data_IF_216218149017
#
_entry.id   IF_216218149017
#
_cell.length_a   1.000
_cell.length_b   1.000
_cell.length_c   1.000
_cell.angle_alpha   90.00
_cell.angle_beta   90.00
_cell.angle_gamma   90.00
#
_symmetry.space_group_name_H-M   'P 1'
#
loop_
_entity.id
_entity.type
_entity.pdbx_description
1 polymer ?
#
# COMPACT_ATOMS: atom_id res chain seq x y z
N UNK A 1 1.99 10.87 -83.53
CA UNK A 1 2.20 11.60 -81.89
C UNK A 1 1.65 11.01 -81.15
N UNK A 2 2.27 10.38 -80.47
CA UNK A 2 1.56 9.21 -79.13
C UNK A 2 1.57 9.78 -77.80
N UNK A 3 0.07 10.30 -77.38
CA UNK A 3 0.20 11.04 -75.73
C UNK A 3 0.56 9.54 -74.77
N UNK A 4 1.20 9.61 -74.21
CA UNK A 4 1.66 9.07 -72.49
C UNK A 4 0.62 9.32 -71.92
N UNK A 5 -0.46 8.41 -70.98
CA UNK A 5 -1.23 8.78 -70.16
C UNK A 5 -0.39 8.38 -68.79
N UNK A 6 -0.76 9.08 -67.93
CA UNK A 6 0.49 8.76 -66.83
C UNK A 6 -0.81 8.38 -65.79
N UNK A 7 -0.71 7.29 -65.37
CA UNK A 7 -2.07 6.75 -63.53
C UNK A 7 -1.03 6.66 -63.11
N UNK A 8 -1.48 8.28 -61.97
CA UNK A 8 -0.50 8.45 -61.08
C UNK A 8 -1.39 7.37 -59.85
N UNK A 9 -0.91 6.52 -59.13
CA UNK A 9 -1.44 5.56 -58.36
C UNK A 9 -0.86 6.48 -56.16
N UNK A 10 -2.34 6.87 -56.33
CA UNK A 10 -2.33 7.27 -54.90
C UNK A 10 -2.09 6.39 -53.54
N UNK A 11 -1.05 6.47 -53.23
CA UNK A 11 -1.29 5.24 -51.78
C UNK A 11 -1.10 6.00 -50.68
N UNK A 12 -2.35 5.24 -50.08
CA UNK A 12 -2.94 6.05 -48.77
C UNK A 12 -2.37 5.28 -47.74
N UNK A 13 -1.39 5.70 -46.76
CA UNK A 13 -0.84 5.31 -45.74
C UNK A 13 -1.82 5.21 -44.82
N UNK A 14 -2.50 4.19 -44.27
CA UNK A 14 -3.79 4.50 -43.27
C UNK A 14 -2.09 4.10 -42.03
N UNK A 15 -2.34 5.34 -40.91
CA UNK A 15 -1.60 5.61 -39.93
C UNK A 15 -2.17 4.82 -38.26
N UNK A 16 -2.09 3.64 -38.54
CA UNK A 16 -2.52 2.85 -37.00
C UNK A 16 -1.89 3.69 -35.86
N UNK A 17 -2.73 4.35 -35.27
CA UNK A 17 -2.92 4.48 -33.61
C UNK A 17 -2.70 3.78 -33.03
N UNK A 18 -1.85 3.41 -32.46
CA UNK A 18 -1.78 2.67 -31.07
C UNK A 18 -2.64 3.82 -30.09
N UNK A 19 -3.78 3.38 -29.97
CA UNK A 19 -4.14 4.16 -28.96
C UNK A 19 -3.74 2.93 -27.59
N UNK A 20 -2.85 3.72 -26.91
CA UNK A 20 -2.88 3.10 -25.77
C UNK A 20 -3.90 3.27 -24.79
N UNK A 21 -4.28 2.56 -24.55
CA UNK A 21 -5.59 2.45 -23.06
C UNK A 21 -4.96 2.80 -22.11
N UNK A 22 -5.62 4.23 -21.66
CA UNK A 22 -5.63 5.26 -20.70
C UNK A 22 -6.15 4.77 -19.69
N UNK A 23 -5.62 3.75 -18.92
CA UNK A 23 -5.74 2.81 -17.36
C UNK A 23 -6.02 4.39 -16.40
N UNK A 24 -7.32 4.33 -15.90
CA UNK A 24 -7.99 5.28 -15.36
C UNK A 24 -6.35 5.00 -13.48
N UNK A 25 -6.65 6.31 -13.47
CA UNK A 25 -5.47 6.19 -12.17
C UNK A 25 -6.17 5.89 -10.95
N UNK A 26 -5.77 5.31 -9.80
CA UNK A 26 -6.09 5.15 -9.18
C UNK A 26 -6.43 6.45 -8.39
N UNK A 27 -7.67 6.40 -7.29
CA UNK A 27 -7.81 7.45 -6.31
C UNK A 27 -6.82 7.76 -4.94
N UNK A 28 -7.16 9.50 -5.17
CA UNK A 28 -5.65 9.62 -3.98
C UNK A 28 -6.10 8.97 -2.43
N UNK A 29 -7.46 8.52 -2.00
CA UNK A 29 -6.93 7.60 -1.05
C UNK A 29 -7.25 6.09 -1.26
N UNK A 30 -7.07 4.88 -0.38
CA UNK A 30 -7.22 4.05 -0.82
C UNK A 30 -9.31 3.97 -0.54
N UNK A 31 -9.24 2.70 -1.54
CA UNK A 31 -10.19 2.26 -1.57
C UNK A 31 -11.10 1.67 -0.55
N UNK A 32 -12.53 1.91 -0.36
CA UNK A 32 -13.32 1.23 1.05
C UNK A 32 -14.59 0.77 0.39
N UNK A 33 -14.59 -0.50 0.46
CA UNK A 33 -15.58 -1.58 -0.24
C UNK A 33 -16.48 -2.19 1.26
N UNK A 34 -17.47 -1.20 0.91
CA UNK A 34 -18.63 -1.19 2.51
C UNK A 34 -17.42 -0.89 3.71
N UNK A 35 -17.64 -1.86 4.47
CA UNK A 35 -16.96 -1.48 6.12
C UNK A 35 -15.39 -2.22 5.72
N UNK A 36 -14.95 -2.64 4.40
CA UNK A 36 -13.12 -3.25 4.51
C UNK A 36 -12.53 -2.01 3.59
N UNK A 37 -11.03 -1.70 4.16
CA UNK A 37 -10.45 -0.60 4.07
C UNK A 37 -9.37 -1.44 3.17
N UNK A 38 -8.88 -0.81 2.25
CA UNK A 38 -7.28 -1.90 1.74
C UNK A 38 -6.76 -1.01 1.42
N UNK A 39 -5.11 -1.41 1.19
CA UNK A 39 -4.25 -0.46 1.19
C UNK A 39 -3.04 -1.82 1.19
N UNK A 40 -1.66 -1.01 0.42
CA UNK A 40 -0.84 -1.77 0.19
C UNK A 40 0.91 -1.38 0.84
N UNK A 41 1.38 -1.51 1.44
CA UNK A 41 2.76 -0.77 1.55
C UNK A 41 3.83 -0.74 -0.02
N UNK A 42 4.90 0.28 0.80
CA UNK A 42 5.76 0.45 -0.76
C UNK A 42 6.07 -1.14 -0.84
N UNK A 43 6.42 -2.08 0.22
CA UNK A 43 6.84 -3.40 -0.06
C UNK A 43 5.89 -4.27 -1.06
N UNK A 44 4.75 -3.88 -0.62
CA UNK A 44 4.26 -5.15 -2.33
C UNK A 44 3.11 -5.91 -1.28
N UNK A 45 3.19 -5.59 0.27
CA UNK A 45 2.55 -5.86 0.96
C UNK A 45 1.06 -5.58 1.56
N UNK A 46 -0.13 -5.88 1.04
CA UNK A 46 -1.39 -5.73 1.08
C UNK A 46 -2.21 -6.07 2.14
N UNK A 47 -3.27 -5.35 2.36
CA UNK A 47 -4.38 -5.90 3.63
C UNK A 47 -5.56 -5.74 3.22
N UNK A 48 -6.72 -6.39 3.08
CA UNK A 48 -8.01 -5.70 3.60
C UNK A 48 -8.45 -5.83 5.09
N UNK A 49 -9.24 -4.51 5.80
CA UNK A 49 -9.12 -4.23 7.45
C UNK A 49 -10.87 -4.45 6.99
N UNK A 50 -11.03 -4.44 8.33
CA UNK A 50 -12.23 -4.42 8.89
C UNK A 50 -11.99 -3.60 10.29
N UNK A 51 -12.38 -2.44 10.65
CA UNK A 51 -11.96 -2.33 12.02
C UNK A 51 -13.72 -1.53 12.81
N UNK A 52 -14.00 -2.55 13.74
CA UNK A 52 -15.55 -1.98 14.46
C UNK A 52 -15.25 -2.26 15.72
N UNK A 53 -16.28 -1.33 15.82
CA UNK A 53 -16.11 -0.69 17.28
C UNK A 53 -17.48 -0.77 18.16
N UNK A 54 -17.89 -1.89 19.32
CA UNK A 54 -18.76 -1.94 20.21
C UNK A 54 -18.88 -1.24 21.09
N UNK A 55 -19.31 0.00 21.94
CA UNK A 55 -19.10 0.80 22.81
C UNK A 55 -17.49 0.69 22.85
N UNK A 56 -17.44 0.48 24.13
CA UNK A 56 -15.65 0.64 24.25
C UNK A 56 -14.61 -0.24 24.19
N UNK A 57 -15.57 -1.32 23.50
CA UNK A 57 -14.28 -2.49 22.96
C UNK A 57 -14.04 -1.76 21.33
N UNK A 58 -13.44 -2.27 21.10
CA UNK A 58 -12.90 -2.51 19.22
C UNK A 58 -12.36 -3.56 18.66
N UNK A 59 -12.34 -3.57 18.02
CA UNK A 59 -11.48 -5.05 17.18
C UNK A 59 -11.05 -4.82 15.43
N UNK A 60 -10.04 -4.81 15.15
CA UNK A 60 -9.72 -4.93 13.85
C UNK A 60 -9.38 -6.25 13.05
N UNK A 61 -10.25 -6.70 12.30
CA UNK A 61 -9.84 -8.15 11.73
C UNK A 61 -9.23 -7.67 10.54
N UNK A 62 -7.68 -7.83 10.09
CA UNK A 62 -7.11 -7.68 8.97
C UNK A 62 -6.53 -9.03 7.97
N UNK A 63 -6.73 -9.07 7.12
CA UNK A 63 -6.31 -10.04 6.16
C UNK A 63 -5.19 -9.57 5.53
N UNK A 64 -3.69 -10.00 5.56
CA UNK A 64 -2.66 -9.14 4.76
C UNK A 64 -2.25 -10.33 4.19
N UNK A 65 -1.26 -10.37 2.71
CA UNK A 65 -0.93 -11.02 2.37
C UNK A 65 0.17 -9.88 1.68
N UNK A 66 2.18 -11.05 1.84
CA UNK A 66 2.76 -10.97 0.91
C UNK A 66 2.70 -10.79 -0.31
N UNK A 67 4.02 -9.92 -0.99
CA UNK A 67 4.22 -10.14 -2.62
C UNK A 67 4.64 -11.15 -3.10
N UNK A 68 5.50 -12.15 -2.34
CA UNK A 68 6.08 -13.56 -2.89
C UNK A 68 5.05 -14.85 -3.08
N UNK A 69 5.36 -15.00 -4.46
CA UNK A 69 4.10 -16.07 -5.22
C UNK A 69 3.75 -16.96 -4.47
N UNK A 70 4.70 -17.30 -3.44
CA UNK A 70 3.88 -18.76 -2.59
C UNK A 70 3.38 -18.09 -0.97
N UNK A 71 3.36 -16.64 -1.12
CA UNK A 71 2.97 -16.15 0.19
C UNK A 71 1.32 -16.13 0.68
N UNK A 72 1.40 -17.17 1.76
CA UNK A 72 -0.40 -17.39 1.81
C UNK A 72 -0.86 -16.59 2.66
N UNK A 73 -2.22 -16.20 2.57
CA UNK A 73 -2.67 -14.99 3.79
C UNK A 73 -2.54 -15.25 5.01
N UNK A 74 -2.48 -14.15 5.74
CA UNK A 74 -2.32 -14.49 7.11
C UNK A 74 -3.34 -13.37 8.03
N UNK A 75 -4.28 -13.88 9.09
CA UNK A 75 -5.26 -13.20 9.07
C UNK A 75 -4.41 -12.66 11.02
N UNK A 76 -4.79 -11.26 11.44
CA UNK A 76 -4.44 -10.56 12.43
C UNK A 76 -5.49 -10.05 12.97
N UNK A 77 -5.95 -10.31 14.47
CA UNK A 77 -6.73 -9.84 15.09
C UNK A 77 -6.42 -8.76 16.10
N UNK A 78 -6.67 -7.48 15.93
CA UNK A 78 -6.10 -6.40 17.17
C UNK A 78 -7.87 -6.30 18.02
N UNK A 79 -6.84 -5.92 18.76
CA UNK A 79 -8.22 -4.87 19.94
C UNK A 79 -7.57 -4.25 20.91
N UNK A 80 -8.46 -3.26 21.32
CA UNK A 80 -8.02 -2.48 22.83
C UNK A 80 -8.54 -3.05 23.84
N UNK A 81 -8.73 -4.25 23.76
CA UNK A 81 -8.79 -5.05 24.98
C UNK A 81 -7.65 -5.84 26.33
N UNK A 82 -7.44 -5.88 27.13
CA UNK A 82 -6.62 -6.92 27.19
C UNK A 82 -7.18 -8.23 27.34
N UNK A 83 -6.64 -9.40 26.52
CA UNK A 83 -7.11 -10.29 26.90
C UNK A 83 -6.55 -11.63 28.37
N UNK A 84 -7.12 -11.84 28.62
CA UNK A 84 -6.25 -12.70 30.04
C UNK A 84 -5.27 -14.12 29.51
N UNK A 85 -4.85 -14.29 30.63
CA UNK A 85 -3.62 -15.65 30.26
C UNK A 85 -4.28 -16.35 30.20
N UNK A 86 -5.43 -17.40 30.24
CA UNK A 86 -6.35 -18.03 30.18
C UNK A 86 -7.57 -18.34 29.39
N UNK A 87 -8.23 -18.85 28.58
CA UNK A 87 -9.27 -18.36 27.93
C UNK A 87 -9.43 -18.72 25.99
N UNK A 88 -11.00 -18.53 26.53
CA UNK A 88 -11.14 -18.71 24.52
C UNK A 88 -10.91 -17.64 23.63
N UNK A 89 -10.78 -17.35 22.40
CA UNK A 89 -11.59 -16.61 21.59
C UNK A 89 -12.48 -17.80 20.57
N UNK A 90 -13.30 -17.12 20.77
CA UNK A 90 -14.82 -18.08 19.45
C UNK A 90 -14.71 -17.17 18.67
N UNK A 91 -14.69 -17.95 17.40
CA UNK A 91 -14.98 -16.76 15.90
C UNK A 91 -16.13 -17.84 15.37
N UNK A 92 -17.20 -17.12 15.55
CA UNK A 92 -18.56 -17.52 14.70
C UNK A 92 -18.88 -17.02 13.77
N UNK A 93 -19.21 -17.67 12.28
CA UNK A 93 -19.79 -17.38 11.50
C UNK A 93 -21.05 -16.81 11.13
N UNK A 94 -21.98 -16.02 11.24
CA UNK A 94 -23.51 -15.94 11.11
C UNK A 94 -23.81 -17.37 11.89
N UNK A 95 -23.98 -17.27 13.07
CA UNK A 95 -23.60 -17.72 14.40
C UNK A 95 -23.29 -19.19 14.37
N UNK A 96 -22.57 -19.85 13.31
CA UNK A 96 -21.81 -20.90 13.51
C UNK A 96 -20.48 -20.85 14.03
N UNK A 97 -20.17 -21.79 14.85
CA UNK A 97 -18.87 -21.24 15.46
C UNK A 97 -17.74 -21.99 14.36
N UNK A 98 -16.62 -21.54 13.78
CA UNK A 98 -15.64 -21.82 12.95
C UNK A 98 -14.38 -22.32 13.40
N UNK A 99 -14.07 -21.48 14.82
CA UNK A 99 -12.91 -21.73 15.28
C UNK A 99 -12.83 -21.46 16.93
N UNK A 100 -12.42 -22.16 18.02
CA UNK A 100 -12.27 -21.41 19.23
C UNK A 100 -10.80 -22.28 19.69
N UNK A 101 -9.82 -20.77 19.24
CA UNK A 101 -8.80 -20.77 19.93
C UNK A 101 -8.03 -20.44 21.85
N UNK A 102 -7.38 -21.33 22.38
CA UNK A 102 -7.02 -21.38 23.39
C UNK A 102 -6.32 -20.00 23.09
N UNK A 103 -6.05 -18.92 24.50
CA UNK A 103 -5.16 -17.89 24.51
C UNK A 103 -3.81 -18.00 24.51
N UNK A 104 -3.62 -18.95 25.45
CA UNK A 104 -2.34 -19.36 25.86
C UNK A 104 -1.63 -20.13 24.57
N UNK A 105 -2.46 -20.77 23.69
CA UNK A 105 -1.74 -21.33 22.47
C UNK A 105 -1.96 -20.55 21.46
N UNK A 106 -2.74 -19.56 21.34
CA UNK A 106 -2.36 -18.21 20.39
C UNK A 106 -1.24 -17.40 20.67
N UNK A 107 -0.73 -17.26 21.85
CA UNK A 107 0.31 -16.68 22.53
C UNK A 107 1.92 -17.65 21.94
N UNK A 108 1.44 -18.75 22.03
CA UNK A 108 2.79 -19.57 21.57
C UNK A 108 2.62 -19.23 20.32
N UNK A 109 1.93 -19.55 19.68
CA UNK A 109 2.38 -19.37 17.94
C UNK A 109 2.89 -18.08 17.55
N UNK A 110 2.60 -16.72 18.42
CA UNK A 110 2.95 -15.71 18.01
C UNK A 110 4.08 -15.40 17.02
N UNK A 111 5.10 -16.10 17.90
CA UNK A 111 6.97 -16.08 17.44
C UNK A 111 7.02 -16.88 16.29
N UNK A 112 6.33 -18.09 15.67
CA UNK A 112 6.03 -18.71 14.60
C UNK A 112 5.47 -18.06 13.63
N UNK A 113 4.69 -17.03 13.52
CA UNK A 113 4.40 -16.00 12.42
C UNK A 113 4.86 -14.96 12.26
N UNK A 114 6.00 -15.00 10.92
CA UNK A 114 6.60 -13.96 10.40
C UNK A 114 5.57 -12.82 9.72
N UNK A 115 5.72 -11.81 10.38
CA UNK A 115 4.93 -10.70 10.01
C UNK A 115 5.37 -9.99 7.99
N UNK A 116 5.05 -9.75 7.61
CA UNK A 116 5.04 -9.18 5.89
C UNK A 116 5.85 -7.92 6.18
N UNK A 117 7.12 -8.13 5.53
CA UNK A 117 8.11 -6.44 5.60
C UNK A 117 6.99 -5.54 4.84
N UNK A 118 6.84 -4.44 6.06
CA UNK A 118 6.17 -2.86 5.66
C UNK A 118 4.74 -2.80 6.11
N UNK A 119 4.03 -4.11 7.03
CA UNK A 119 3.15 -4.46 7.91
C UNK A 119 3.33 -3.48 8.58
N UNK A 120 2.60 -2.78 9.55
CA UNK A 120 2.50 -2.08 10.24
C UNK A 120 1.22 -2.35 11.68
N UNK A 121 1.15 -2.96 12.75
CA UNK A 121 0.03 -2.85 13.25
C UNK A 121 -0.91 -2.22 13.99
N UNK A 122 -2.03 -1.86 14.38
CA UNK A 122 -2.87 -0.56 14.87
C UNK A 122 -2.47 -1.07 15.99
N UNK A 123 -1.87 0.02 17.10
CA UNK A 123 -2.03 0.32 18.75
C UNK A 123 -3.16 -0.75 19.77
N UNK A 124 -2.58 -1.79 20.36
CA UNK A 124 -3.72 -2.41 20.91
C UNK A 124 -3.06 -3.97 21.02
N UNK A 125 -3.89 -4.39 21.80
CA UNK A 125 -3.12 -6.07 22.01
C UNK A 125 -3.91 -6.91 20.25
N UNK A 126 -2.85 -7.74 19.90
CA UNK A 126 -2.84 -8.14 18.69
C UNK A 126 -2.17 -9.31 18.21
N UNK A 127 -3.15 -10.27 17.47
CA UNK A 127 -2.62 -12.19 17.57
C UNK A 127 -2.63 -11.84 16.04
N UNK A 128 -1.61 -13.27 15.35
CA UNK A 128 -1.63 -13.73 14.24
C UNK A 128 -2.88 -14.79 15.23
N UNK A 129 -3.44 -14.86 13.37
CA UNK A 129 -4.20 -16.07 13.76
C UNK A 129 -3.29 -17.73 12.95
N UNK A 130 -3.52 -19.28 13.74
CA UNK A 130 -2.69 -19.80 13.23
C UNK A 130 -2.95 -19.81 11.57
N UNK A 131 -2.11 -20.13 10.99
CA UNK A 131 -1.64 -20.24 9.24
C UNK A 131 -1.81 -21.45 8.96
N UNK A 132 -2.22 -21.44 7.49
CA UNK A 132 -2.06 -22.75 6.36
C UNK A 132 -3.71 -23.48 6.44
N UNK A 133 -3.89 -23.94 6.69
CA UNK A 133 -5.42 -24.63 6.72
C UNK A 133 -6.33 -23.89 7.64
N UNK A 134 -6.20 -23.42 8.86
CA UNK A 134 -6.69 -23.00 9.46
C UNK A 134 -6.98 -21.65 9.75
N UNK A 135 -6.21 -20.89 8.53
CA UNK A 135 -6.53 -19.81 8.23
C UNK A 135 -7.18 -19.59 6.84
N UNK A 136 -7.19 -20.87 6.01
CA UNK A 136 -7.88 -20.78 4.70
C UNK A 136 -9.14 -21.62 5.15
N UNK A 137 -9.51 -22.06 6.13
CA UNK A 137 -11.06 -22.98 6.74
C UNK A 137 -11.64 -20.98 6.95
N UNK A 138 -10.77 -20.22 7.61
CA UNK A 138 -11.83 -19.13 8.60
C UNK A 138 -12.12 -18.58 7.37
N UNK A 139 -10.88 -18.16 6.27
CA UNK A 139 -11.29 -17.31 4.96
C UNK A 139 -12.79 -17.54 4.36
N UNK A 140 -12.28 -18.93 3.75
CA UNK A 140 -13.92 -19.66 2.60
C UNK A 140 -14.97 -19.54 3.71
N UNK A 141 -15.09 -19.45 4.99
CA UNK A 141 -16.24 -19.36 5.99
C UNK A 141 -16.56 -17.16 5.93
N UNK A 142 -15.72 -16.88 5.67
CA UNK A 142 -15.80 -15.48 6.04
C UNK A 142 -16.28 -14.82 4.61
N UNK A 143 -16.06 -15.30 3.63
CA UNK A 143 -16.27 -15.07 2.31
C UNK A 143 -17.60 -15.46 1.51
N UNK A 144 -18.02 -16.23 2.13
CA UNK A 144 -19.80 -16.71 2.25
C UNK A 144 -20.35 -16.65 3.31
N UNK A 145 -19.97 -16.10 4.29
CA UNK A 145 -20.82 -15.38 5.36
C UNK A 145 -21.08 -13.91 5.34
N UNK A 146 -22.10 -13.54 6.19
CA UNK A 146 -22.64 -12.19 6.31
C UNK A 146 -22.09 -11.11 7.22
N UNK A 147 -21.66 -12.00 8.72
CA UNK A 147 -21.07 -11.06 10.02
C UNK A 147 -19.87 -12.40 10.65
N UNK A 148 -19.30 -12.03 10.93
CA UNK A 148 -18.17 -12.65 11.68
C UNK A 148 -18.40 -12.05 13.60
N UNK A 149 -18.58 -13.07 14.37
CA UNK A 149 -18.90 -12.57 15.91
C UNK A 149 -17.46 -12.91 16.35
N UNK A 150 -17.00 -12.18 17.21
CA UNK A 150 -15.55 -12.33 17.82
C UNK A 150 -16.25 -12.35 19.20
N UNK A 151 -15.88 -14.08 19.78
CA UNK A 151 -16.01 -13.59 20.98
C UNK A 151 -14.59 -13.39 21.94
N UNK A 152 -14.55 -12.72 22.88
CA UNK A 152 -13.27 -12.50 23.43
C UNK A 152 -13.85 -12.69 24.79
N UNK A 153 -12.90 -13.38 25.81
CA UNK A 153 -13.29 -13.55 27.37
C UNK A 153 -12.67 -12.18 28.24
N UNK A 154 -13.00 -11.54 29.36
CA UNK A 154 -12.68 -10.27 29.94
C UNK A 154 -11.72 -10.81 30.90
N UNK A 155 -10.45 -10.21 31.11
CA UNK A 155 -9.69 -9.97 32.57
C UNK A 155 -10.62 -9.94 33.69
N UNK A 156 -10.44 -10.58 34.53
CA UNK A 156 -11.07 -10.88 36.11
C UNK A 156 -12.68 -10.97 35.63
N UNK A 157 -13.61 -11.26 34.47
CA UNK A 157 -14.81 -11.45 34.35
C UNK A 157 -15.06 -12.95 33.71
N UNK A 158 -16.19 -13.51 34.66
CA UNK A 158 -16.63 -14.65 33.65
C UNK A 158 -17.73 -14.15 32.36
N UNK A 159 -17.70 -13.00 32.38
CA UNK A 159 -18.53 -12.62 31.20
C UNK A 159 -17.22 -12.70 29.80
N UNK A 160 -18.29 -12.44 28.67
CA UNK A 160 -17.08 -12.32 27.22
C UNK A 160 -18.42 -11.26 26.59
N UNK A 161 -17.37 -10.92 26.16
CA UNK A 161 -17.36 -9.55 25.27
C UNK A 161 -17.14 -9.87 23.57
N UNK A 162 -18.80 -9.58 23.58
CA UNK A 162 -18.71 -9.94 21.69
C UNK A 162 -18.73 -8.85 20.31
N UNK A 163 -17.81 -8.65 19.60
CA UNK A 163 -18.22 -8.24 18.32
C UNK A 163 -18.20 -8.38 17.09
N UNK A 164 -19.29 -8.03 16.68
CA UNK A 164 -19.71 -7.97 15.08
C UNK A 164 -18.99 -7.72 14.18
N UNK A 165 -18.62 -8.01 13.03
CA UNK A 165 -18.21 -7.47 12.20
C UNK A 165 -18.66 -7.78 11.26
N UNK A 166 -19.56 -6.81 10.23
CA UNK A 166 -20.07 -7.01 8.65
C UNK A 166 -19.09 -7.64 8.02
N UNK A 167 -19.26 -8.78 7.34
CA UNK A 167 -18.68 -9.32 6.13
C UNK A 167 -18.85 -8.85 4.64
N UNK A 168 -20.05 -7.64 4.61
CA UNK A 168 -20.26 -7.05 3.52
C UNK A 168 -19.21 -6.28 2.59
N UNK A 169 -18.27 -6.63 1.57
CA UNK A 169 -17.48 -5.86 0.98
C UNK A 169 -16.03 -6.77 0.86
N UNK A 170 -16.25 -7.57 1.45
CA UNK A 170 -14.88 -8.73 2.27
C UNK A 170 -13.90 -8.86 0.72
N UNK A 171 -15.34 -9.79 0.03
CA UNK A 171 -14.78 -10.65 -0.99
C UNK A 171 -14.24 -9.43 -2.01
N UNK A 172 -14.78 -8.12 -2.24
CA UNK A 172 -14.39 -7.46 -2.81
C UNK A 172 -12.56 -7.03 -2.66
N UNK A 173 -13.10 -6.28 -1.39
CA UNK A 173 -11.20 -6.53 -0.85
C UNK A 173 -10.44 -7.35 -1.27
N UNK A 174 -10.60 -8.70 -0.95
CA UNK A 174 -10.00 -9.47 -1.46
C UNK A 174 -9.39 -9.66 -2.54
N UNK A 175 -10.54 -9.72 -3.38
CA UNK A 175 -10.40 -9.72 -4.76
C UNK A 175 -9.58 -8.24 -5.34
N UNK A 176 -9.53 -7.02 -4.58
CA UNK A 176 -8.58 -6.16 -4.53
C UNK A 176 -6.87 -6.45 -4.47
N UNK A 177 -6.80 -7.04 -3.45
CA UNK A 177 -5.90 -8.04 -3.13
C UNK A 177 -5.36 -8.81 -4.45
N UNK A 178 -5.67 -9.59 -4.71
CA UNK A 178 -5.65 -10.94 -5.96
C UNK A 178 -5.13 -9.43 -7.23
N UNK A 179 -5.99 -8.90 -7.27
CA UNK A 179 -5.81 -8.04 -8.97
C UNK A 179 -4.09 -7.07 -8.33
N UNK A 180 -4.22 -6.65 -7.42
CA UNK A 180 -3.00 -5.54 -6.72
C UNK A 180 -1.74 -7.14 -6.95
N UNK A 181 -1.80 -7.74 -6.95
CA UNK A 181 -0.90 -8.53 -6.71
C UNK A 181 -0.59 -9.45 -7.68
N UNK A 182 -1.59 -8.95 -8.65
CA UNK A 182 -0.99 -10.01 -10.08
C UNK A 182 -1.35 -11.64 -9.91
N UNK A 183 -2.43 -12.03 -8.86
CA UNK A 183 -2.94 -13.40 -8.54
C UNK A 183 -4.29 -14.08 -8.93
N UNK A 184 -4.84 -12.89 -9.58
CA UNK A 184 -6.28 -13.59 -10.15
C UNK A 184 -5.95 -14.55 -11.01
N UNK A 185 -6.75 -15.28 -11.60
CA UNK A 185 -6.40 -16.59 -12.13
C UNK A 185 -5.68 -17.77 -11.99
N UNK A 186 -4.21 -17.41 -10.83
CA UNK A 186 -3.24 -18.38 -10.72
C UNK A 186 -3.83 -19.16 -9.15
N UNK A 187 -3.40 -20.28 -9.26
CA UNK A 187 -3.19 -21.40 -8.31
C UNK A 187 -3.31 -20.60 -6.66
N UNK A 188 -2.97 -19.44 -6.39
CA UNK A 188 -2.81 -18.44 -5.11
C UNK A 188 -3.48 -17.56 -5.32
N UNK A 189 -5.08 -17.09 -6.26
CA UNK A 189 -5.46 -16.14 -5.83
C UNK A 189 -6.45 -16.62 -4.20
N UNK A 190 -6.80 -15.61 -3.78
CA UNK A 190 -8.22 -15.90 -2.35
C UNK A 190 -9.48 -16.37 -3.40
N UNK A 191 -9.92 -15.23 -3.90
CA UNK A 191 -11.26 -15.07 -4.23
C UNK A 191 -11.71 -15.95 -5.19
N UNK A 192 -10.71 -16.40 -6.44
CA UNK A 192 -10.96 -17.15 -8.03
C UNK A 192 -9.98 -17.44 -8.37
N UNK A 193 -9.37 -18.62 -7.25
CA UNK A 193 -7.93 -19.41 -7.79
C UNK A 193 -8.30 -19.87 -9.33
N UNK A 194 -6.96 -20.08 -10.46
CA UNK A 194 -6.93 -20.96 -11.23
C UNK A 194 -5.72 -21.22 -11.68
N UNK A 195 -5.14 -22.20 -12.83
CA UNK A 195 -4.63 -22.81 -12.99
C UNK A 195 -3.42 -22.55 -13.36
N UNK A 196 -3.48 -20.91 -13.36
CA UNK A 196 -1.85 -20.35 -13.92
C UNK A 196 -1.05 -20.61 -12.31
N UNK A 197 0.01 -20.60 -12.48
CA UNK A 197 1.73 -20.80 -11.71
C UNK A 197 1.63 -19.58 -10.76
N UNK A 198 1.67 -19.43 -9.58
CA UNK A 198 1.77 -18.75 -8.89
C UNK A 198 2.93 -17.84 -9.12
N UNK A 199 2.84 -16.51 -9.22
CA UNK A 199 4.40 -15.55 -9.63
C UNK A 199 4.43 -14.55 -8.43
N UNK A 200 5.83 -13.92 -8.21
CA UNK A 200 5.87 -12.81 -7.38
C UNK A 200 5.05 -11.67 -8.06
N UNK A 201 4.39 -10.84 -6.96
CA UNK A 201 3.73 -9.59 -7.33
C UNK A 201 4.93 -8.28 -7.25
N UNK A 202 4.20 -7.57 -8.00
CA UNK A 202 5.30 -6.12 -7.86
C UNK A 202 5.61 -5.89 -6.81
N UNK A 203 6.73 -5.36 -6.63
CA UNK A 203 7.23 -5.37 -5.14
C UNK A 203 8.49 -4.44 -5.04
N UNK A 204 8.39 -3.64 -3.85
CA UNK A 204 10.24 -3.06 -3.77
C UNK A 204 10.73 -4.40 -2.47
N UNK A 205 11.86 -4.03 -2.04
CA UNK A 205 12.53 -4.63 -0.91
C UNK A 205 12.72 -3.90 -0.02
N UNK A 206 12.66 -3.85 1.50
CA UNK A 206 12.83 -2.94 2.52
C UNK A 206 14.48 -2.51 2.66
N UNK A 207 14.70 -1.58 3.26
CA UNK A 207 15.81 -0.72 4.18
C UNK A 207 15.64 -1.03 5.09
N UNK A 208 16.41 -1.42 6.09
CA UNK A 208 16.15 -1.02 8.02
C UNK A 208 16.89 -0.66 8.50
N UNK A 209 17.94 -0.11 7.76
CA UNK A 209 18.66 0.60 8.34
C UNK A 209 19.94 1.06 7.03
N UNK A 210 20.47 2.40 7.80
CA UNK A 210 21.19 2.96 6.55
C UNK A 210 22.62 2.35 5.91
N UNK A 211 23.05 1.35 6.45
CA UNK A 211 24.15 0.57 5.78
C UNK A 211 23.86 -0.25 5.33
N UNK A 212 22.63 -0.57 5.17
CA UNK A 212 22.10 -1.26 3.97
C UNK A 212 22.19 -0.94 2.63
N UNK A 213 22.61 0.51 2.20
CA UNK A 213 22.72 1.21 1.05
C UNK A 213 24.18 1.09 0.51
N UNK A 214 23.60 0.71 -0.55
CA UNK A 214 25.38 0.84 -1.62
C UNK A 214 26.02 2.27 -1.49
N UNK A 215 27.58 1.86 -1.66
CA UNK A 215 28.35 2.87 -1.46
C UNK A 215 27.75 4.36 -1.87
N UNK A 216 27.72 4.08 -3.23
CA UNK A 216 27.56 4.94 -4.39
C UNK A 216 25.80 5.88 -3.84
N UNK A 217 24.67 5.27 -3.25
CA UNK A 217 23.49 5.61 -3.26
C UNK A 217 23.73 6.35 -1.81
N UNK A 218 24.81 5.57 -0.86
CA UNK A 218 24.98 6.16 0.44
C UNK A 218 25.48 7.95 0.30
N UNK A 219 26.57 7.91 -1.09
CA UNK A 219 27.50 8.59 -1.00
C UNK A 219 26.46 9.96 -1.53
N UNK A 220 25.70 9.74 -2.08
CA UNK A 220 24.46 10.98 -2.59
C UNK A 220 23.65 10.82 -1.36
N UNK A 221 23.62 10.01 -0.60
CA UNK A 221 22.29 10.32 0.45
C UNK A 221 22.88 10.97 1.48
N UNK A 222 24.29 10.85 1.78
CA UNK A 222 24.54 12.04 2.74
C UNK A 222 25.14 13.08 1.99
N UNK A 223 25.14 13.38 1.02
CA UNK A 223 25.40 14.77 0.17
C UNK A 223 24.56 15.33 0.34
N UNK A 224 23.21 15.16 0.54
CA UNK A 224 22.07 15.63 1.08
C UNK A 224 21.91 16.15 2.05
N UNK A 225 21.57 17.81 1.63
CA UNK A 225 21.42 18.09 3.44
C UNK A 225 20.75 18.00 4.98
N UNK A 226 19.41 17.09 4.15
CA UNK A 226 18.36 16.74 4.99
C UNK A 226 18.71 15.22 5.55
N UNK A 227 19.50 14.56 4.71
CA UNK A 227 19.89 13.27 5.03
C UNK A 227 20.71 12.66 5.83
N UNK A 228 22.25 13.48 6.09
CA UNK A 228 23.47 12.90 6.62
C UNK A 228 23.19 12.54 7.82
N UNK A 229 21.83 12.58 9.02
CA UNK A 229 22.04 11.69 10.04
C UNK A 229 20.50 11.78 10.64
N UNK A 230 20.12 10.20 10.55
CA UNK A 230 18.90 9.82 11.34
C UNK A 230 18.88 8.65 12.21
N UNK A 231 18.64 9.01 12.97
CA UNK A 231 18.22 7.62 14.17
C UNK A 231 17.80 6.22 13.83
N UNK A 232 18.46 4.94 13.68
CA UNK A 232 18.48 4.04 13.07
C UNK A 232 16.77 3.76 13.23
N UNK A 233 16.53 3.44 15.13
CA UNK A 233 14.87 3.06 15.13
C UNK A 233 13.77 3.79 13.85
N UNK A 234 14.19 5.40 14.31
CA UNK A 234 12.94 6.02 13.08
C UNK A 234 13.68 5.55 11.65
N UNK A 235 14.62 5.09 11.37
CA UNK A 235 14.67 5.20 9.61
C UNK A 235 14.06 3.70 9.40
N UNK A 236 13.98 2.85 10.01
CA UNK A 236 13.78 1.44 10.77
C UNK A 236 12.22 1.46 10.32
N UNK A 237 11.12 2.68 10.88
CA UNK A 237 10.14 3.19 11.09
C UNK A 237 9.56 3.86 9.44
N UNK A 238 10.34 4.08 9.18
CA UNK A 238 9.59 4.99 7.98
C UNK A 238 9.67 4.67 6.49
N UNK A 239 9.92 2.94 6.32
CA UNK A 239 9.54 2.18 5.34
C UNK A 239 10.70 2.68 4.12
N UNK A 240 11.68 2.71 4.06
CA UNK A 240 12.91 3.09 3.08
C UNK A 240 12.42 2.08 2.29
N UNK A 241 13.04 1.83 1.09
CA UNK A 241 12.65 1.02 -0.19
C UNK A 241 13.59 1.07 -0.84
N UNK A 242 14.15 -0.28 -1.62
CA UNK A 242 14.99 -0.57 -2.81
C UNK A 242 13.69 -1.22 -4.25
N UNK A 243 13.19 -0.51 -5.19
CA UNK A 243 12.49 -1.00 -6.38
C UNK A 243 14.25 -1.06 -7.31
N UNK A 244 13.49 -2.75 -7.24
CA UNK A 244 14.40 -3.42 -8.44
C UNK A 244 13.21 -2.69 -10.17
N UNK A 245 14.20 -2.60 -10.86
CA UNK A 245 14.20 -2.40 -12.12
C UNK A 245 14.38 -3.42 -13.05
N UNK A 246 13.57 -3.94 -14.01
CA UNK A 246 14.01 -4.63 -15.42
C UNK A 246 15.08 -4.78 -15.66
N UNK A 247 16.22 -3.96 -15.93
CA UNK A 247 17.70 -3.65 -16.47
C UNK A 247 18.34 -4.09 -15.45
N UNK A 248 18.16 -4.16 -14.18
CA UNK A 248 19.35 -4.78 -13.33
C UNK A 248 19.69 -3.37 -12.72
N UNK A 249 18.89 -2.38 -13.12
CA UNK A 249 19.06 -1.02 -11.82
C UNK A 249 18.33 -1.28 -10.65
N UNK A 250 17.89 -0.13 -9.97
CA UNK A 250 17.28 0.29 -8.78
C UNK A 250 17.01 1.69 -8.52
N UNK A 251 15.84 1.53 -8.03
CA UNK A 251 15.27 3.15 -7.51
C UNK A 251 15.35 3.11 -6.32
N UNK A 252 16.10 3.40 -5.23
CA UNK A 252 15.64 3.34 -3.99
C UNK A 252 14.68 5.17 -3.58
N UNK A 253 14.12 4.68 -2.52
CA UNK A 253 13.09 5.99 -1.69
C UNK A 253 13.57 5.91 -0.53
N UNK A 254 14.68 6.50 0.11
CA UNK A 254 15.16 7.02 1.22
C UNK A 254 14.71 7.78 2.21
N UNK A 255 14.63 8.07 3.79
CA UNK A 255 13.96 8.84 4.39
C UNK A 255 15.14 9.74 4.86
N UNK A 256 15.06 10.97 4.84
CA UNK A 256 15.79 12.12 5.59
C UNK A 256 15.95 12.54 6.50
N UNK A 257 16.69 12.31 7.77
CA UNK A 257 16.66 13.37 8.89
C UNK A 257 15.21 13.08 9.98
N UNK A 258 15.60 13.28 10.87
CA UNK A 258 14.21 13.54 12.05
C UNK A 258 13.20 13.87 11.19
N UNK A 259 11.98 13.17 11.79
CA UNK A 259 10.86 13.65 11.25
C UNK A 259 10.38 14.71 12.24
N UNK A 260 9.24 15.38 11.26
CA UNK A 260 8.81 16.92 11.85
C UNK A 260 7.63 16.49 12.19
N UNK A 261 6.74 16.79 13.44
CA UNK A 261 5.43 17.05 13.95
C UNK A 261 4.44 15.74 13.12
N UNK A 262 4.41 15.81 11.69
CA UNK A 262 3.52 15.40 10.93
C UNK A 262 4.05 15.01 9.66
N UNK A 263 5.35 15.59 9.17
CA UNK A 263 5.67 15.39 7.66
C UNK A 263 7.41 14.62 7.83
N UNK A 264 7.67 13.59 7.50
CA UNK A 264 9.13 13.37 6.93
C UNK A 264 10.09 13.29 5.61
N UNK A 265 10.48 13.96 5.58
CA UNK A 265 11.14 14.22 4.18
C UNK A 265 11.98 12.88 3.84
N UNK A 266 12.05 12.37 2.20
CA UNK A 266 12.52 11.69 1.45
C UNK A 266 13.03 12.15 0.32
N UNK A 267 14.52 11.48 -0.16
CA UNK A 267 14.77 11.74 -1.17
C UNK A 267 14.62 10.24 -2.17
N UNK A 268 14.69 10.23 -3.85
CA UNK A 268 14.76 9.28 -4.59
C UNK A 268 16.16 9.16 -5.03
N UNK A 269 16.44 8.14 -5.48
CA UNK A 269 18.11 8.24 -5.70
C UNK A 269 17.74 6.94 -6.80
N UNK A 270 18.54 6.95 -7.58
CA UNK A 270 18.45 5.78 -8.81
C UNK A 270 19.86 5.08 -9.29
N UNK A 271 19.94 4.12 -8.92
CA UNK A 271 21.26 3.89 -9.27
C UNK A 271 21.35 2.43 -10.25
N UNK A 272 22.02 2.56 -11.70
CA UNK A 272 22.26 1.56 -12.43
C UNK A 272 22.84 0.41 -12.28
N UNK A 273 22.98 -0.61 -13.30
CA UNK A 273 23.27 -1.96 -13.21
C UNK A 273 24.90 -1.59 -12.61
N UNK A 274 25.89 -0.42 -13.25
CA UNK A 274 26.85 -0.39 -13.06
C UNK A 274 26.85 0.09 -11.27
N UNK A 275 26.51 0.46 -10.71
CA UNK A 275 26.59 0.96 -9.51
C UNK A 275 26.63 1.88 -9.70
N UNK A 276 26.75 2.83 -10.87
CA UNK A 276 26.66 4.65 -11.04
C UNK A 276 25.37 5.22 -10.24
N UNK A 277 25.30 5.97 -9.17
CA UNK A 277 24.07 6.28 -8.82
C UNK A 277 23.93 8.20 -8.83
N UNK A 278 22.48 8.17 -8.91
CA UNK A 278 22.30 10.02 -9.25
C UNK A 278 20.94 10.33 -8.33
N UNK A 279 20.82 11.16 -7.69
CA UNK A 279 19.66 11.75 -7.43
C UNK A 279 18.44 11.76 -8.17
N UNK A 280 17.46 11.48 -8.46
CA UNK A 280 16.49 11.95 -8.92
C UNK A 280 15.18 12.90 -8.43
N UNK A 281 15.36 13.45 -8.95
CA UNK A 281 14.70 14.88 -8.97
C UNK A 281 12.85 14.98 -9.23
N UNK A 282 11.86 15.47 -8.50
CA UNK A 282 10.20 14.98 -8.80
C UNK A 282 10.04 16.54 -9.18
N UNK A 283 8.90 16.27 -10.48
CA UNK A 283 8.50 17.66 -10.84
C UNK A 283 6.94 17.58 -9.99
N UNK A 284 7.18 19.33 -9.80
CA UNK A 284 6.06 19.90 -8.71
C UNK A 284 5.45 21.18 -9.89
N UNK A 285 4.43 21.51 -9.02
CA UNK A 285 3.55 23.08 -9.99
C UNK A 285 3.91 23.85 -8.73
N UNK A 286 4.35 24.86 -9.07
CA UNK A 286 4.27 26.17 -8.40
C UNK A 286 3.64 27.20 -8.95
N UNK A 287 3.55 28.44 -8.21
CA UNK A 287 2.51 29.21 -8.56
C UNK A 287 3.20 30.18 -9.63
N UNK A 288 4.50 30.32 -10.06
CA UNK A 288 5.20 30.59 -11.10
C UNK A 288 5.10 29.41 -12.00
N UNK A 289 4.54 27.91 -12.17
CA UNK A 289 4.95 27.39 -13.08
C UNK A 289 6.08 25.88 -12.41
N UNK A 290 6.09 24.77 -13.47
CA UNK A 290 7.01 23.68 -13.20
C UNK A 290 8.27 23.89 -12.27
N UNK A 291 8.90 23.46 -11.47
CA UNK A 291 9.56 23.45 -10.50
C UNK A 291 10.39 22.04 -10.38
N UNK A 292 11.56 21.47 -9.94
CA UNK A 292 12.26 20.46 -9.68
C UNK A 292 12.82 20.60 -8.48
N UNK A 293 12.40 19.76 -7.50
CA UNK A 293 12.93 19.44 -6.05
C UNK A 293 13.56 17.92 -5.65
N UNK A 294 14.48 17.85 -5.13
CA UNK A 294 15.00 16.54 -4.47
C UNK A 294 14.35 15.83 -3.40
N UNK A 295 13.32 16.65 -2.82
CA UNK A 295 12.79 16.32 -1.59
C UNK A 295 11.37 15.81 -1.78
N UNK A 296 11.15 15.00 -1.13
CA UNK A 296 9.30 14.13 -1.60
C UNK A 296 8.94 13.55 0.35
N UNK A 297 7.66 14.48 0.74
CA UNK A 297 7.30 14.39 1.57
C UNK A 297 5.85 13.31 2.10
N UNK A 298 5.97 12.43 3.25
CA UNK A 298 5.71 11.20 3.71
C UNK A 298 5.47 10.37 2.10
N UNK A 299 6.27 10.08 1.57
CA UNK A 299 6.88 8.89 0.33
C UNK A 299 6.02 7.84 0.26
N UNK A 300 5.45 7.47 -0.52
CA UNK A 300 4.75 5.82 -0.39
C UNK A 300 5.23 5.62 -2.33
N UNK A 301 5.52 4.49 -2.16
CA UNK A 301 6.01 3.57 -3.39
C UNK A 301 5.05 2.47 -3.39
N UNK A 302 4.25 2.91 -4.72
CA UNK A 302 3.07 2.10 -5.06
C UNK A 302 3.61 0.65 -6.49
N UNK A 303 4.60 -0.27 -6.17
CA UNK A 303 5.02 -1.29 -7.02
C UNK A 303 3.73 -1.83 -7.67
N UNK A 304 2.51 -1.79 -7.78
CA UNK A 304 1.63 -2.25 -8.99
C UNK A 304 1.63 -1.50 -10.08
N UNK A 305 1.37 -0.21 -9.84
CA UNK A 305 1.38 1.06 -10.58
C UNK A 305 2.97 1.49 -11.15
N UNK A 306 3.82 1.00 -10.76
CA UNK A 306 5.44 1.78 -11.11
C UNK A 306 5.00 3.67 -10.35
N UNK A 307 4.22 4.01 -8.98
CA UNK A 307 4.14 4.91 -9.01
C UNK A 307 4.79 5.82 -7.55
N UNK A 308 5.02 6.58 -7.67
CA UNK A 308 5.63 7.64 -6.05
C UNK A 308 4.30 8.46 -5.49
N UNK A 309 4.09 7.94 -4.51
CA UNK A 309 2.62 9.49 -4.00
C UNK A 309 3.37 10.01 -2.99
N UNK A 310 3.15 11.39 -2.90
CA UNK A 310 3.44 12.10 -1.78
C UNK A 310 2.69 12.46 -1.12
N UNK A 311 2.31 13.07 0.25
CA UNK A 311 1.38 13.80 1.06
C UNK A 311 2.46 14.76 1.93
N UNK A 312 2.38 15.35 1.77
CA UNK A 312 2.81 16.90 2.79
C UNK A 312 1.13 17.62 3.67
N UNK A 313 1.43 17.05 4.72
CA UNK A 313 0.39 17.69 5.57
C UNK A 313 0.70 19.14 6.06
N UNK A 314 -0.67 19.99 5.60
CA UNK A 314 -0.34 21.51 6.27
C UNK A 314 -0.49 21.42 7.89
N UNK A 315 -1.06 20.81 8.32
CA UNK A 315 -1.28 20.60 10.12
C UNK A 315 -1.25 19.36 10.38
N UNK A 316 -1.24 19.04 11.48
CA UNK A 316 -1.53 17.60 12.18
C UNK A 316 -2.74 16.74 12.37
N UNK A 317 -3.74 17.39 11.37
CA UNK A 317 -5.18 16.37 10.53
C UNK A 317 -4.73 15.99 9.43
N UNK A 318 -4.11 16.80 8.39
CA UNK A 318 -4.14 16.44 7.43
C UNK A 318 -4.58 17.06 6.50
N UNK A 319 -5.98 17.67 6.50
CA UNK A 319 -6.69 18.17 5.90
C UNK A 319 -6.63 19.60 4.90
N UNK A 320 -5.70 20.02 5.09
CA UNK A 320 -5.03 20.82 4.26
C UNK A 320 -3.34 19.99 3.65
N UNK A 321 -2.32 20.88 2.59
CA UNK A 321 -1.66 20.74 1.88
C UNK A 321 -1.50 20.21 0.81
N UNK A 322 -0.75 19.31 0.16
CA UNK A 322 -0.08 19.23 -0.74
C UNK A 322 0.28 17.63 -1.06
N UNK A 323 -0.73 16.96 -2.24
CA UNK A 323 -0.37 15.83 -2.63
C UNK A 323 -0.07 15.57 -4.01
N UNK A 324 0.66 14.79 -4.41
CA UNK A 324 1.16 14.43 -5.91
C UNK A 324 1.13 12.30 -5.87
N UNK A 325 1.42 12.54 -7.24
CA UNK A 325 1.91 11.04 -7.92
C UNK A 325 2.68 11.53 -9.34
N UNK A 326 3.39 10.83 -9.36
CA UNK A 326 4.79 10.65 -10.22
C UNK A 326 4.68 8.62 -10.79
N UNK A 327 5.03 8.86 -12.11
CA UNK A 327 5.17 7.57 -12.71
C UNK A 327 6.68 7.07 -12.79
N UNK A 328 7.37 6.06 -12.30
CA UNK A 328 8.57 5.92 -12.98
C UNK A 328 8.44 5.67 -14.70
N UNK A 329 9.05 6.05 -15.21
CA UNK A 329 9.29 5.83 -16.58
C UNK A 329 10.14 5.07 -17.37
N UNK A 330 11.23 4.42 -16.74
CA UNK A 330 12.28 4.30 -16.92
C UNK A 330 14.05 4.93 -16.28
N UNK A 331 13.65 5.92 -16.32
CA UNK A 331 14.41 7.56 -16.74
C UNK A 331 14.68 8.36 -15.26
N UNK A 332 13.01 8.59 -15.36
CA UNK A 332 12.57 9.35 -14.14
C UNK A 332 10.95 9.17 -13.51
N UNK A 333 10.74 9.75 -12.48
CA UNK A 333 9.76 10.64 -12.02
C UNK A 333 8.66 11.19 -12.76
N UNK A 334 7.76 10.74 -13.84
CA UNK A 334 6.83 12.19 -14.39
C UNK A 334 5.94 12.29 -13.92
N UNK A 335 5.50 13.75 -13.55
CA UNK A 335 4.24 14.06 -12.67
C UNK A 335 2.76 13.78 -13.25
N UNK A 336 2.36 12.85 -12.96
CA UNK A 336 0.82 12.38 -12.63
C UNK A 336 -0.11 13.36 -12.86
N UNK A 337 -0.19 13.96 -11.52
CA UNK A 337 -0.99 14.61 -10.58
C UNK A 337 -0.62 15.15 -9.51
N UNK A 338 -1.18 16.46 -9.60
CA UNK A 338 -0.80 17.29 -8.40
C UNK A 338 -1.81 17.98 -7.91
N UNK A 339 -2.65 17.91 -6.68
CA UNK A 339 -3.67 18.67 -5.70
C UNK A 339 -3.18 19.00 -4.46
N UNK A 340 -3.76 20.33 -4.25
CA UNK A 340 -4.05 21.09 -2.69
C UNK A 340 -5.51 21.29 -2.45
N UNK A 341 -5.02 21.66 -1.22
CA UNK A 341 -5.87 22.36 -0.51
C UNK A 341 -5.37 23.54 0.78
N UNK A 342 -5.27 24.45 0.12
CA UNK A 342 -4.63 25.79 1.49
C UNK A 342 -5.29 25.93 2.73
N UNK A 343 -6.69 25.86 2.85
CA UNK A 343 -7.11 26.18 4.44
C UNK A 343 -7.35 24.92 4.78
N UNK A 344 -6.65 25.22 6.49
CA UNK A 344 -6.86 24.05 7.53
C UNK A 344 -7.77 24.39 8.44
N UNK A 345 -8.53 23.51 8.05
CA UNK A 345 -10.27 23.90 8.96
C UNK A 345 -10.31 22.98 10.21
N UNK A 346 -9.31 21.68 10.37
CA UNK A 346 -9.55 20.71 11.27
C UNK A 346 -10.49 19.96 10.79
N UNK A 347 -10.88 19.24 10.16
CA UNK A 347 -11.77 18.65 9.46
C UNK A 347 -11.49 17.19 9.41
N UNK A 348 -11.98 16.06 8.72
CA UNK A 348 -11.64 14.97 8.47
C UNK A 348 -10.90 14.59 7.22
N UNK A 349 -9.74 14.51 6.71
CA UNK A 349 -9.01 14.52 5.73
C UNK A 349 -9.32 13.89 4.46
N UNK A 350 -10.20 14.64 3.47
CA UNK A 350 -10.72 14.22 2.03
C UNK A 350 -10.24 14.36 0.83
N UNK A 351 -8.59 13.55 0.55
CA UNK A 351 -7.77 14.11 -0.26
C UNK A 351 -8.96 14.28 -1.93
N UNK A 352 -9.88 13.14 -1.98
CA UNK A 352 -10.55 12.94 -3.13
C UNK A 352 -10.96 14.24 -3.28
N UNK A 353 -11.11 15.49 -2.69
CA UNK A 353 -12.39 16.59 -2.80
C UNK A 353 -10.97 17.77 -2.99
N UNK A 354 -10.11 17.67 -3.28
CA UNK A 354 -8.91 18.33 -3.42
C UNK A 354 -8.34 18.85 -5.08
N UNK A 355 -8.51 19.92 -5.00
CA UNK A 355 -8.29 20.91 -6.59
C UNK A 355 -7.28 20.65 -6.98
N UNK A 356 -7.32 19.78 -8.54
CA UNK A 356 -5.53 19.32 -9.08
C UNK A 356 -5.19 20.58 -9.42
N UNK A 357 -4.08 20.82 -9.06
CA UNK A 357 -2.71 22.40 -9.40
C UNK A 357 -2.47 21.35 -10.90
N UNK A 358 -2.12 19.76 -10.98
CA UNK A 358 -1.88 19.22 -12.38
C UNK A 358 -2.77 17.79 -12.52
N UNK A 359 -3.22 17.71 -13.77
CA UNK A 359 -3.20 18.50 -15.06
C UNK A 359 -4.20 19.67 -14.28
N UNK A 360 -4.26 20.90 -14.97
CA UNK A 360 -4.75 21.63 -14.30
C UNK A 360 -6.59 20.88 -15.34
N UNK A 361 -7.52 20.87 -14.48
CA UNK A 361 -8.49 20.56 -14.97
C UNK A 361 -9.50 21.65 -16.35
N UNK A 362 -9.57 21.25 -16.99
CA UNK A 362 -10.07 22.10 -18.23
C UNK A 362 -11.30 23.12 -17.45
N UNK A 363 -11.17 24.24 -17.74
CA UNK A 363 -12.54 25.03 -16.99
C UNK A 363 -13.45 24.13 -18.38
N UNK A 364 -14.48 23.59 -18.12
CA UNK A 364 -15.41 23.72 -18.89
C UNK A 364 -15.99 24.71 -19.40
N UNK A 365 -15.68 25.41 -20.45
CA UNK A 365 -16.44 26.03 -21.25
C UNK A 365 -17.99 26.34 -21.31
#
# INVERSE_FOLDING_TARGET
MTLRLFSAVTATLLALGIAGSAQAQPGRTAPVFDTWLVDCASTGACFSSSFTRNQSVWVDLRIVRDWRADAQPLLRLTTNTVLPQTGTLRFDVDGTTIESLPIEQLREIQAAVTSPPGFRPLGGEGFWYPTGAVTSTLLTALQTGQELTVHMPREGSAETVSVSIPLQGLKSGLLWLDNRQNRTGTASAIVSPGSEPPINAPHALPILAPEELPAEVSAIWHANRLCSSIDPTIFASLNAVRVPLEDGASLYIVPCGAPTAYNSPYVAIYAGKDGAARQVHVARMSESGPIATDLIYNARWVPADRQLISYFKGSGVGECGLWNRWVWNGTGLVLLEEASRKTCDNTEPDLSKWSNTWPLKNASK
#
